data_IF_092435622234
#
_entry.id   IF_092435622234
#
_cell.length_a   1.000
_cell.length_b   1.000
_cell.length_c   1.000
_cell.angle_alpha   90.00
_cell.angle_beta   90.00
_cell.angle_gamma   90.00
#
_symmetry.space_group_name_H-M   'P 1'
#
loop_
_entity.id
_entity.type
_entity.pdbx_description
1 polymer ?
#
# COMPACT_ATOMS: atom_id res chain seq x y z
N UNK A 1 0.13 -25.48 3.26
CA UNK A 1 0.80 -24.42 3.88
C UNK A 1 2.00 -24.29 4.02
N UNK A 2 3.38 -25.08 3.85
CA UNK A 2 4.26 -25.00 2.93
C UNK A 2 4.05 -24.42 1.78
N UNK A 3 3.36 -24.52 0.87
CA UNK A 3 3.21 -24.17 -0.52
C UNK A 3 2.69 -23.05 -0.23
N UNK A 4 1.82 -22.12 0.46
CA UNK A 4 1.92 -20.98 0.49
C UNK A 4 2.54 -20.15 0.41
N UNK A 5 4.10 -20.48 1.09
CA UNK A 5 5.03 -19.73 1.43
C UNK A 5 5.46 -18.67 -0.20
N UNK A 6 5.73 -19.60 -0.64
CA UNK A 6 6.08 -19.09 -2.16
C UNK A 6 4.81 -17.54 -2.39
N UNK A 7 3.97 -18.09 -2.67
CA UNK A 7 3.16 -16.95 -2.94
C UNK A 7 3.02 -15.83 -1.70
N UNK A 8 2.86 -16.23 -0.87
CA UNK A 8 2.81 -15.42 0.37
C UNK A 8 4.08 -14.53 0.65
N UNK A 9 5.71 -15.04 0.18
CA UNK A 9 6.47 -14.19 0.45
C UNK A 9 6.22 -13.05 -0.61
N UNK A 10 5.50 -12.72 -1.59
CA UNK A 10 5.20 -12.23 -3.02
C UNK A 10 4.42 -10.78 -2.79
N UNK A 11 3.67 -10.62 -0.87
CA UNK A 11 3.57 -9.91 -0.32
C UNK A 11 1.53 -9.68 -0.65
N UNK A 12 0.95 -8.92 0.03
CA UNK A 12 -0.92 -9.55 0.29
C UNK A 12 -0.92 -7.44 -0.21
N UNK A 13 -1.94 -7.87 -0.75
CA UNK A 13 -2.68 -5.97 -0.98
C UNK A 13 -3.79 -6.16 -0.07
N UNK A 14 -3.61 -5.03 0.66
CA UNK A 14 -4.81 -4.98 1.89
C UNK A 14 -5.87 -3.83 1.38
N UNK A 15 -6.97 -4.61 1.14
CA UNK A 15 -7.93 -3.74 0.38
C UNK A 15 -8.74 -3.38 1.38
N UNK A 16 -8.82 -1.53 1.64
CA UNK A 16 -9.15 -1.08 2.50
C UNK A 16 -10.42 0.24 2.14
N UNK A 17 -11.78 0.74 2.77
CA UNK A 17 -12.62 0.96 2.53
C UNK A 17 -12.68 2.63 3.29
N UNK A 18 -12.94 3.84 3.01
CA UNK A 18 -12.78 4.95 3.61
C UNK A 18 -13.19 5.94 2.97
N UNK A 19 -13.82 6.78 4.29
CA UNK A 19 -14.28 8.19 3.85
C UNK A 19 -13.16 9.13 4.71
N UNK A 20 -12.20 8.97 4.52
CA UNK A 20 -11.46 9.85 5.69
C UNK A 20 -9.89 10.45 4.72
N UNK A 21 -9.99 9.54 3.51
CA UNK A 21 -8.79 10.53 2.53
C UNK A 21 -9.45 11.05 1.48
N UNK A 22 -9.14 12.44 1.39
CA UNK A 22 -10.12 12.79 0.52
C UNK A 22 -8.88 13.65 -0.50
N UNK A 23 -8.99 14.12 -1.48
CA UNK A 23 -8.37 14.07 -2.91
C UNK A 23 -7.72 15.84 -2.15
N UNK A 24 -6.53 15.82 -1.44
CA UNK A 24 -5.88 17.25 -1.33
C UNK A 24 -5.76 18.42 -2.60
N UNK A 25 -5.69 19.23 -1.99
CA UNK A 25 -5.67 20.80 -2.41
C UNK A 25 -4.09 20.44 -3.04
N UNK A 26 -4.51 20.72 -4.59
CA UNK A 26 -3.09 20.61 -5.42
C UNK A 26 -2.61 19.22 -5.95
N UNK A 27 -3.39 18.24 -5.37
CA UNK A 27 -2.71 17.01 -6.03
C UNK A 27 -2.89 16.34 -6.79
N UNK A 28 -3.97 16.92 -7.97
CA UNK A 28 -4.12 17.14 -9.41
C UNK A 28 -2.68 17.09 -9.85
N UNK A 29 -2.34 18.48 -9.69
CA UNK A 29 -0.79 18.81 -10.14
C UNK A 29 0.12 17.66 -10.34
N UNK A 30 0.30 17.09 -9.07
CA UNK A 30 1.31 15.94 -8.33
C UNK A 30 1.08 14.35 -8.95
N UNK A 31 -0.03 13.94 -9.71
CA UNK A 31 -0.36 12.96 -10.33
C UNK A 31 0.59 12.94 -11.25
N UNK A 32 1.12 11.30 -11.51
CA UNK A 32 1.81 11.22 -12.96
C UNK A 32 0.44 10.83 -14.08
N UNK A 33 -0.23 10.29 -13.63
CA UNK A 33 -1.69 9.76 -14.20
C UNK A 33 -2.97 10.28 -13.69
N UNK A 34 -3.79 10.79 -14.60
CA UNK A 34 -5.09 11.05 -14.16
C UNK A 34 -5.78 10.35 -13.28
N UNK A 35 -6.43 10.52 -12.28
CA UNK A 35 -7.28 9.80 -11.26
C UNK A 35 -6.54 8.94 -10.58
N UNK A 36 -5.54 8.87 -10.15
CA UNK A 36 -4.45 8.26 -9.00
C UNK A 36 -4.12 9.34 -7.92
N UNK A 37 -5.62 9.64 -7.28
CA UNK A 37 -5.73 10.38 -5.71
C UNK A 37 -5.35 9.11 -4.94
N UNK A 38 -4.05 9.31 -4.12
CA UNK A 38 -4.01 8.91 -2.43
C UNK A 38 -3.05 9.56 -1.96
N UNK A 39 -2.82 10.44 -2.13
CA UNK A 39 -1.57 11.13 -1.58
C UNK A 39 -1.83 11.22 -0.09
N UNK A 40 -3.73 11.46 0.33
CA UNK A 40 -3.55 11.20 1.90
C UNK A 40 -3.61 10.14 2.31
N UNK A 41 -3.93 9.20 2.17
CA UNK A 41 -3.57 7.81 2.32
C UNK A 41 -2.02 7.63 2.52
N UNK A 42 -1.11 8.17 1.67
CA UNK A 42 0.22 7.27 1.76
C UNK A 42 0.74 8.76 2.76
N UNK A 43 0.52 10.14 3.21
CA UNK A 43 1.01 10.55 4.09
C UNK A 43 0.14 10.04 5.24
N UNK A 44 -0.55 9.30 5.57
CA UNK A 44 -1.53 8.69 6.76
C UNK A 44 -0.69 7.80 6.84
N UNK A 45 -0.33 6.47 5.84
CA UNK A 45 0.64 5.68 6.21
C UNK A 45 1.91 5.99 6.73
N UNK A 46 2.62 7.40 5.99
CA UNK A 46 3.88 7.69 6.37
C UNK A 46 4.15 8.04 7.38
N UNK A 47 2.92 8.88 8.16
CA UNK A 47 3.99 9.18 10.03
C UNK A 47 2.98 8.08 10.57
N UNK A 48 1.86 6.84 10.19
CA UNK A 48 1.62 5.90 11.78
C UNK A 48 2.60 5.13 11.54
N UNK A 49 3.35 5.08 10.32
CA UNK A 49 4.29 3.87 10.36
C UNK A 49 5.87 4.25 10.59
N UNK A 50 6.16 5.66 10.67
CA UNK A 50 6.99 6.47 11.55
C UNK A 50 6.69 6.10 12.59
N UNK A 51 5.94 6.80 13.75
CA UNK A 51 5.44 6.00 15.17
C UNK A 51 5.35 4.52 15.27
N UNK A 52 5.27 3.97 14.69
CA UNK A 52 5.93 2.44 14.95
C UNK A 52 7.32 2.20 14.35
N UNK A 53 8.65 3.25 14.16
CA UNK A 53 9.57 3.26 14.30
C UNK A 53 10.09 3.17 12.96
N UNK A 54 9.21 2.92 11.76
CA UNK A 54 10.15 3.10 10.63
C UNK A 54 10.56 4.31 10.26
N UNK A 55 11.50 4.73 9.15
CA UNK A 55 11.86 5.88 8.73
C UNK A 55 11.61 6.24 7.43
N UNK A 56 10.06 7.18 7.56
CA UNK A 56 9.42 7.03 5.99
C UNK A 56 9.64 8.63 5.69
N UNK A 57 11.08 8.73 4.68
CA UNK A 57 11.38 10.42 4.63
C UNK A 57 10.68 11.60 3.65
N UNK A 58 9.84 10.20 2.57
CA UNK A 58 9.03 11.47 1.57
C UNK A 58 7.87 10.19 0.88
N UNK A 59 6.62 10.56 0.59
CA UNK A 59 6.07 10.07 -0.39
C UNK A 59 5.53 10.96 -1.65
N UNK A 60 5.53 10.18 -2.84
CA UNK A 60 5.15 10.45 -4.09
C UNK A 60 4.65 10.19 -5.08
N UNK A 61 4.24 10.23 -5.99
CA UNK A 61 3.30 9.70 -7.24
C UNK A 61 4.16 9.13 -8.24
N UNK A 62 3.76 7.74 -8.44
CA UNK A 62 4.14 7.10 -9.49
C UNK A 62 3.45 6.75 -10.11
N UNK A 63 3.65 6.25 -11.50
CA UNK A 63 2.74 6.11 -12.43
C UNK A 63 1.60 4.85 -11.98
N UNK A 64 1.87 4.28 -11.61
CA UNK A 64 0.93 3.54 -11.19
C UNK A 64 0.04 3.65 -9.63
N UNK A 65 0.56 4.43 -8.95
CA UNK A 65 -0.42 4.85 -7.54
C UNK A 65 0.62 5.87 -6.87
N UNK A 66 0.99 6.05 -5.71
CA UNK A 66 1.66 6.87 -4.57
C UNK A 66 2.56 5.59 -3.80
N UNK A 67 3.81 6.01 -3.65
CA UNK A 67 5.20 5.52 -2.90
C UNK A 67 5.38 5.86 -1.41
N UNK A 68 4.91 5.31 -0.52
CA UNK A 68 5.75 5.96 0.52
C UNK A 68 7.28 5.32 0.84
N UNK A 69 8.05 5.78 1.24
CA UNK A 69 9.88 5.74 0.91
C UNK A 69 9.82 5.33 2.54
N UNK A 70 10.36 3.88 2.69
CA UNK A 70 10.94 3.29 3.81
C UNK A 70 12.39 3.15 4.01
N UNK A 71 13.48 3.48 4.76
CA UNK A 71 14.96 3.95 4.50
C UNK A 71 15.70 2.98 5.35
N UNK A 72 14.40 1.43 6.33
CA UNK A 72 15.33 0.86 7.31
C UNK A 72 15.72 -0.51 6.95
N UNK A 73 15.14 -0.95 5.59
CA UNK A 73 15.50 -2.27 4.58
C UNK A 73 16.96 -2.28 3.91
N UNK A 74 17.70 -2.91 3.76
CA UNK A 74 19.19 -3.15 2.90
C UNK A 74 18.91 -3.21 1.34
N UNK A 75 17.64 -2.73 1.01
CA UNK A 75 17.33 -2.62 -0.48
C UNK A 75 16.14 -1.58 -0.49
N UNK A 76 15.64 -1.22 -1.76
CA UNK A 76 14.54 -0.34 -1.86
C UNK A 76 13.05 -1.01 -1.23
N UNK A 77 12.98 -0.27 -0.12
CA UNK A 77 11.87 -0.75 0.28
C UNK A 77 10.90 -0.08 0.64
N UNK A 78 9.10 -0.34 0.28
CA UNK A 78 8.41 0.82 0.90
C UNK A 78 6.93 0.25 0.80
N UNK A 79 5.88 1.20 0.91
CA UNK A 79 4.48 1.03 0.70
C UNK A 79 3.55 1.22 -0.83
N UNK A 80 3.24 0.55 -1.04
CA UNK A 80 2.22 1.54 -2.32
C UNK A 80 1.08 1.73 -1.99
N UNK A 81 0.72 2.40 -2.72
CA UNK A 81 -0.81 2.49 -2.63
C UNK A 81 -1.47 3.20 -3.78
N UNK A 82 -2.57 2.25 -4.02
CA UNK A 82 -3.37 2.07 -5.26
C UNK A 82 -4.98 2.49 -5.14
N UNK A 83 -5.68 3.53 -5.74
CA UNK A 83 -6.95 3.84 -5.77
C UNK A 83 -7.57 3.98 -6.40
N UNK A 84 -9.09 3.40 -6.70
CA UNK A 84 -9.86 3.06 -7.79
C UNK A 84 -10.19 4.39 -8.60
N UNK A 85 -10.86 4.10 -9.65
CA UNK A 85 -11.15 5.35 -10.07
C UNK A 85 -12.56 5.83 -9.89
N UNK A 86 -13.10 5.58 -8.64
CA UNK A 86 -14.59 6.28 -7.94
C UNK A 86 -14.14 7.53 -7.27
N UNK A 87 -14.38 8.93 -7.42
CA UNK A 87 -13.72 9.59 -6.49
C UNK A 87 -14.79 10.28 -5.23
N UNK A 88 -16.06 9.39 -5.82
CA UNK A 88 -16.87 9.64 -4.59
C UNK A 88 -16.40 9.10 -3.10
N UNK A 89 -16.90 9.08 -2.09
CA UNK A 89 -16.77 8.52 -0.64
C UNK A 89 -17.93 7.56 -0.40
N UNK A 90 -17.65 6.69 0.25
CA UNK A 90 -15.96 5.97 0.41
C UNK A 90 -15.37 5.49 -0.76
N UNK A 91 -14.10 5.63 -0.64
CA UNK A 91 -13.21 5.03 -1.41
C UNK A 91 -12.62 4.24 -1.25
N UNK A 92 -12.65 3.11 -2.07
CA UNK A 92 -11.65 1.98 -1.96
C UNK A 92 -10.01 2.20 -2.17
N UNK A 93 -8.92 1.68 -1.85
CA UNK A 93 -7.23 1.55 -1.40
C UNK A 93 -7.34 0.07 -1.78
N UNK A 94 -6.04 0.10 -2.42
CA UNK A 94 -5.39 -1.08 -2.12
C UNK A 94 -3.79 -0.74 -1.94
N UNK A 95 -3.33 -1.61 -0.15
CA UNK A 95 -2.07 -0.80 -0.12
C UNK A 95 -1.16 -2.50 -0.34
N UNK A 96 0.17 -2.07 -0.47
CA UNK A 96 0.90 -3.79 -0.28
C UNK A 96 2.30 -2.67 -0.11
N UNK A 97 3.55 -3.89 -0.09
CA UNK A 97 4.70 -3.38 -0.03
C UNK A 97 4.87 -3.31 -1.74
N UNK A 98 6.30 -2.58 -1.75
CA UNK A 98 6.68 -2.57 -2.59
C UNK A 98 7.91 -3.43 -3.33
N UNK A 99 8.24 -4.56 -2.76
CA UNK A 99 9.13 -5.36 -3.08
C UNK A 99 9.20 -6.33 -3.77
N UNK A 100 9.65 -6.94 -4.85
CA UNK A 100 9.07 -7.81 -5.86
C UNK A 100 9.98 -9.02 -5.59
N UNK A 101 9.34 -9.74 -5.06
CA UNK A 101 10.03 -11.42 -5.37
C UNK A 101 10.79 -11.60 -3.85
N UNK A 102 10.84 -12.70 -3.22
CA UNK A 102 11.85 -12.88 -1.91
C UNK A 102 12.82 -12.61 -1.20
N UNK A 103 13.71 -11.90 -2.70
CA UNK A 103 15.11 -12.07 -2.06
C UNK A 103 15.67 -11.14 -3.46
N UNK A 104 16.50 -9.84 -2.26
CA UNK A 104 16.79 -8.61 -3.53
C UNK A 104 18.30 -8.31 -3.53
N UNK A 105 19.06 -8.23 -4.60
CA UNK A 105 20.27 -8.01 -4.34
C UNK A 105 20.85 -6.45 -3.09
N UNK A 106 21.84 -6.80 -2.20
CA UNK A 106 21.98 -5.76 -1.20
C UNK A 106 23.19 -4.89 -1.47
N UNK A 107 23.25 -3.47 -2.10
CA UNK A 107 24.67 -3.64 -2.46
C UNK A 107 25.33 -3.17 -0.97
N UNK A 108 24.41 -2.51 -0.11
CA UNK A 108 25.24 -2.77 1.12
C UNK A 108 26.00 -3.79 2.26
N UNK A 109 25.13 -4.71 1.65
CA UNK A 109 25.74 -6.58 2.20
C UNK A 109 26.44 -6.75 0.75
N UNK A 110 26.48 -6.69 -0.13
CA UNK A 110 26.98 -7.05 -1.26
C UNK A 110 26.69 -8.92 -1.53
N UNK A 111 25.44 -9.02 -1.23
CA UNK A 111 24.85 -10.46 -1.22
C UNK A 111 23.16 -10.47 -1.29
N UNK A 112 22.65 -11.42 -1.42
CA UNK A 112 21.30 -11.49 -2.07
C UNK A 112 20.37 -11.99 -0.35
N UNK A 113 19.26 -10.75 -0.09
CA UNK A 113 18.78 -10.57 1.13
C UNK A 113 17.34 -11.31 0.86
N UNK A 114 16.76 -12.00 1.90
CA UNK A 114 15.66 -12.67 1.92
C UNK A 114 14.54 -11.48 2.65
N UNK A 115 13.96 -10.82 1.50
CA UNK A 115 12.75 -9.89 2.13
C UNK A 115 11.60 -10.26 2.90
N UNK A 116 11.81 -11.42 2.87
CA UNK A 116 10.30 -11.64 3.55
C UNK A 116 10.33 -10.87 5.40
N UNK A 117 11.24 -10.67 5.99
CA UNK A 117 11.42 -10.43 7.25
C UNK A 117 10.35 -8.89 7.36
N UNK A 118 11.10 -8.39 6.06
CA UNK A 118 10.48 -6.46 6.08
C UNK A 118 9.00 -6.76 5.37
N UNK A 119 9.24 -7.36 4.52
CA UNK A 119 7.34 -7.70 4.14
C UNK A 119 6.64 -7.95 4.68
N UNK A 120 6.64 -8.99 5.50
CA UNK A 120 5.47 -9.66 6.49
C UNK A 120 5.59 -8.11 7.41
N UNK A 121 6.62 -8.01 8.36
CA UNK A 121 6.67 -7.09 9.13
C UNK A 121 5.65 -6.00 8.66
N UNK A 122 5.94 -5.05 7.61
CA UNK A 122 5.35 -3.96 6.70
C UNK A 122 3.55 -4.05 6.68
N UNK A 123 3.17 -5.41 6.25
CA UNK A 123 2.05 -5.63 6.24
C UNK A 123 1.00 -6.09 7.16
N UNK A 124 1.88 -6.68 8.36
CA UNK A 124 1.31 -7.26 9.60
C UNK A 124 1.14 -5.72 10.41
N UNK A 125 2.01 -4.60 10.36
CA UNK A 125 1.91 -3.32 10.83
C UNK A 125 1.24 -2.41 9.92
N UNK A 126 0.60 -2.69 8.72
CA UNK A 126 -0.17 -1.44 7.81
C UNK A 126 -1.80 -2.55 8.52
N UNK A 127 -2.02 -3.32 8.39
CA UNK A 127 -2.83 -4.01 9.24
C UNK A 127 -3.60 -3.53 10.33
N UNK A 128 -2.47 -3.37 11.16
CA UNK A 128 -2.46 -3.45 12.31
C UNK A 128 -2.91 -1.87 12.21
N UNK A 129 -2.29 -0.95 11.85
CA UNK A 129 -2.44 0.74 11.57
C UNK A 129 -4.34 1.01 11.62
N UNK A 130 -5.11 0.01 10.32
CA UNK A 130 -5.92 0.14 9.71
C UNK A 130 -6.69 -0.80 10.70
N UNK A 131 -6.47 -1.39 11.34
CA UNK A 131 -7.98 -2.31 12.31
C UNK A 131 -7.96 -0.97 13.52
N UNK A 132 -6.89 -0.56 13.71
CA UNK A 132 -6.85 0.55 14.99
C UNK A 132 -7.77 1.52 14.82
N UNK A 133 -8.11 1.71 13.28
CA UNK A 133 -9.07 3.30 13.20
C UNK A 133 -10.11 2.83 12.77
N UNK A 134 -11.50 3.48 13.36
CA UNK A 134 -12.33 3.11 13.05
C UNK A 134 -13.45 3.51 11.88
N UNK A 135 -12.61 4.39 11.35
CA UNK A 135 -13.15 4.89 9.74
C UNK A 135 -12.49 4.45 8.97
N UNK A 136 -11.67 3.21 8.88
CA UNK A 136 -11.33 2.42 8.04
C UNK A 136 -11.82 1.27 7.67
N UNK A 137 -12.66 0.82 7.45
CA UNK A 137 -12.54 -0.71 7.02
C UNK A 137 -11.55 -1.48 6.14
N UNK A 138 -11.35 -2.49 6.66
CA UNK A 138 -10.49 -3.85 5.93
C UNK A 138 -11.64 -4.79 5.16
N UNK A 139 -11.72 -4.53 3.82
CA UNK A 139 -12.66 -5.06 2.94
C UNK A 139 -12.25 -6.78 2.69
N UNK A 140 -10.86 -6.63 2.53
CA UNK A 140 -9.90 -8.39 2.38
C UNK A 140 -8.64 -7.97 2.52
N UNK A 141 -8.03 -8.74 2.42
CA UNK A 141 -6.54 -9.39 2.49
C UNK A 141 -6.17 -10.11 1.69
N UNK A 142 -5.17 -10.17 0.62
CA UNK A 142 -5.33 -11.32 -0.22
C UNK A 142 -4.33 -10.95 -0.96
N UNK A 143 -3.58 -12.35 -1.81
CA UNK A 143 -2.54 -12.05 -2.28
C UNK A 143 -2.88 -11.43 -3.83
N UNK A 144 -4.38 -11.57 -4.65
CA UNK A 144 -4.22 -10.70 -5.71
C UNK A 144 -4.56 -9.16 -5.70
N UNK A 145 -4.62 -8.66 -6.63
CA UNK A 145 -4.86 -7.44 -6.94
C UNK A 145 -6.46 -6.95 -6.86
N UNK A 146 -6.72 -5.96 -5.97
CA UNK A 146 -8.25 -6.47 -5.43
C UNK A 146 -9.09 -5.45 -6.55
N UNK A 147 -10.38 -5.53 -6.79
CA UNK A 147 -11.15 -5.00 -7.67
C UNK A 147 -11.96 -3.73 -6.97
N UNK A 148 -10.91 -2.43 -7.17
CA UNK A 148 -11.01 -1.48 -6.37
C UNK A 148 -12.27 -0.89 -6.65
N UNK A 149 -12.93 -0.92 -8.21
CA UNK A 149 -13.80 -0.44 -8.55
C UNK A 149 -15.19 -1.58 -8.38
N UNK A 150 -15.24 -2.71 -7.83
CA UNK A 150 -16.14 -3.35 -7.82
C UNK A 150 -17.77 -3.27 -6.95
N UNK A 151 -17.21 -1.82 -6.05
CA UNK A 151 -18.36 -1.92 -5.11
C UNK A 151 -19.73 -0.85 -6.08
N UNK A 152 -19.55 -0.09 -7.46
CA UNK A 152 -19.58 0.29 -7.83
C UNK A 152 -19.93 -0.14 -9.48
N UNK A 153 -19.46 -1.20 -9.50
CA UNK A 153 -19.88 -1.99 -10.80
C UNK A 153 -20.89 -3.07 -10.36
N UNK A 154 -20.95 -3.80 -9.05
CA UNK A 154 -21.86 -4.37 -8.46
C UNK A 154 -23.69 -4.31 -8.94
N UNK A 155 -23.89 -2.84 -8.67
CA UNK A 155 -25.06 -2.76 -8.65
C UNK A 155 -25.55 -3.09 -10.10
N UNK A 156 -24.71 -2.74 -10.69
CA UNK A 156 -25.64 -2.76 -12.21
C UNK A 156 -25.88 -3.96 -12.59
N UNK A 157 -24.64 -4.50 -12.12
CA UNK A 157 -24.82 -5.73 -12.25
C UNK A 157 -26.17 -6.31 -12.50
N UNK A 158 -26.32 -6.26 -12.40
CA UNK A 158 -27.68 -6.31 -12.27
C UNK A 158 -28.95 -6.28 -12.84
#
# INVERSE_FOLDING_TARGET
MTLKLAGELMGKFIHIRSSKFPILPGEKEELVNDGMYGKSLAQYLQSNLEERGYDAPFVCCEDWGWWVELTAAPFTFGACVYSGAEENVPRDFACTDGVIGPRKWSWKKLQFVDTSPWVDKLIDDMIAIFQADEDIEIVDVSEEFPDLDASTGVDQGT
#
